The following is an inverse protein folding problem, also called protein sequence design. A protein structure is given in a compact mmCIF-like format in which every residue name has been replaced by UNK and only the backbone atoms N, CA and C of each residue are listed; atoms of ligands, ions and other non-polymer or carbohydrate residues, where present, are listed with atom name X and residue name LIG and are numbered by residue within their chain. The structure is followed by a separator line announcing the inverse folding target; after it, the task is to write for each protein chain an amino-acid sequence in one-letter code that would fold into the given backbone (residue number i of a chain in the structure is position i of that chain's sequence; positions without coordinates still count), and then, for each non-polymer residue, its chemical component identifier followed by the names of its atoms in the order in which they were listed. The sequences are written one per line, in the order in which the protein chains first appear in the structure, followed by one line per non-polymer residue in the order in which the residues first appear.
data_IF_057454761132
#
_entry.id   IF_057454761132
#
_cell.length_a   1.000
_cell.length_b   1.000
_cell.length_c   1.000
_cell.angle_alpha   90.00
_cell.angle_beta   90.00
_cell.angle_gamma   90.00
#
_symmetry.space_group_name_H-M   'P 1'
#
loop_
_entity.id
_entity.type
_entity.pdbx_description
1 polymer ?
#
# COMPACT_ATOMS: atom_id res chain seq x y z
N UNK A 1 5.39 17.45 -24.53
CA UNK A 1 5.85 17.00 -23.56
C UNK A 1 5.58 17.01 -22.05
N UNK A 2 4.75 16.89 -21.55
CA UNK A 2 3.66 15.80 -21.37
C UNK A 2 3.09 16.67 -20.11
N UNK A 3 2.07 17.33 -19.85
CA UNK A 3 1.42 17.90 -18.73
C UNK A 3 0.69 16.75 -18.20
N UNK A 4 1.14 15.28 -18.47
CA UNK A 4 0.26 14.58 -17.27
C UNK A 4 1.03 14.19 -16.40
N UNK A 5 2.06 14.51 -15.69
CA UNK A 5 2.75 13.82 -14.52
C UNK A 5 2.55 14.74 -13.80
N UNK A 6 0.70 15.03 -13.31
CA UNK A 6 0.22 15.52 -12.07
C UNK A 6 0.56 14.16 -11.71
N UNK A 7 0.92 14.13 -9.95
CA UNK A 7 1.18 12.97 -9.00
C UNK A 7 -0.12 12.36 -8.97
N UNK A 8 0.18 11.59 -8.76
CA UNK A 8 -0.67 10.99 -7.69
C UNK A 8 -0.64 10.89 -6.34
N UNK A 9 -2.21 11.82 -6.10
CA UNK A 9 -2.11 12.69 -4.51
C UNK A 9 -2.38 11.13 -3.82
N UNK A 10 -1.80 11.89 -2.60
CA UNK A 10 -1.49 10.24 -1.25
C UNK A 10 -2.74 9.87 -0.96
N UNK A 11 -4.11 11.31 -1.16
CA UNK A 11 -5.52 10.55 -1.15
C UNK A 11 -6.31 9.65 -1.92
N UNK A 12 -5.54 9.51 -2.84
CA UNK A 12 -5.80 8.27 -3.73
C UNK A 12 -5.91 7.07 -3.25
N UNK A 13 -4.76 6.83 -1.96
CA UNK A 13 -4.13 5.40 -1.46
C UNK A 13 -5.68 5.09 -0.40
N UNK A 14 -6.20 5.63 -0.05
CA UNK A 14 -7.69 5.91 1.18
C UNK A 14 -8.80 4.95 0.34
N UNK A 15 -8.65 5.57 -1.13
CA UNK A 15 -9.97 5.02 -1.80
C UNK A 15 -9.46 3.36 -2.17
N UNK A 16 -8.41 2.92 -2.05
CA UNK A 16 -7.96 1.28 -3.06
C UNK A 16 -9.08 0.51 -2.25
N UNK A 17 -8.97 -0.62 -2.70
CA UNK A 17 -9.32 -1.65 -1.91
C UNK A 17 -9.11 -2.45 -1.03
N UNK A 18 -9.37 -3.08 -0.08
CA UNK A 18 -8.58 -3.67 1.13
C UNK A 18 -9.50 -4.77 0.95
N UNK A 19 -8.82 -5.74 1.64
CA UNK A 19 -9.28 -7.01 2.21
C UNK A 19 -9.55 -7.61 3.42
N UNK A 20 -11.52 -7.19 2.90
CA UNK A 20 -12.38 -7.23 4.62
C UNK A 20 -12.07 -7.99 5.56
N UNK A 21 -12.12 -8.90 5.37
CA UNK A 21 -11.63 -10.15 6.22
C UNK A 21 -10.21 -9.45 7.03
N UNK A 22 -9.10 -9.07 6.72
CA UNK A 22 -8.17 -8.78 7.14
C UNK A 22 -8.27 -7.78 7.92
N UNK A 23 -9.47 -6.73 8.04
CA UNK A 23 -9.64 -5.73 8.99
C UNK A 23 -10.50 -6.34 9.80
N UNK A 24 -11.52 -7.50 9.52
CA UNK A 24 -12.36 -8.15 10.55
C UNK A 24 -11.26 -8.86 11.94
N UNK A 25 -10.26 -9.62 11.17
CA UNK A 25 -9.15 -10.67 12.08
C UNK A 25 -8.81 -9.26 12.56
N UNK A 26 -8.04 -7.99 12.29
CA UNK A 26 -7.34 -7.19 13.15
C UNK A 26 -8.00 -7.04 14.29
N UNK A 27 -9.44 -6.24 14.04
CA UNK A 27 -10.66 -5.66 14.54
C UNK A 27 -10.93 -7.32 16.22
N UNK A 28 -10.71 -8.20 15.67
CA UNK A 28 -11.02 -9.20 16.95
C UNK A 28 -9.77 -9.32 17.43
N UNK A 29 -8.51 -8.89 17.23
CA UNK A 29 -7.36 -9.22 17.64
C UNK A 29 -7.20 -7.90 18.74
N UNK A 30 -7.34 -6.59 18.32
CA UNK A 30 -7.23 -5.67 19.11
C UNK A 30 -8.76 -5.77 20.30
N UNK A 31 -9.57 -6.02 20.23
CA UNK A 31 -10.73 -6.23 20.97
C UNK A 31 -10.16 -7.77 22.25
N UNK A 32 -9.49 -8.82 22.10
CA UNK A 32 -9.15 -9.67 22.63
C UNK A 32 -8.72 -9.37 24.55
N UNK A 33 -7.85 -8.19 24.37
CA UNK A 33 -7.05 -7.43 25.63
C UNK A 33 -5.92 -7.74 24.96
N UNK A 34 -5.19 -8.44 24.33
CA UNK A 34 -3.90 -8.80 24.12
C UNK A 34 -2.97 -8.93 23.01
N UNK A 35 -2.08 -7.95 22.90
CA UNK A 35 -1.75 -7.64 21.57
C UNK A 35 -0.95 -8.23 21.17
N UNK A 36 -1.17 -8.82 20.28
CA UNK A 36 -0.09 -10.25 19.56
C UNK A 36 0.61 -9.47 18.19
N UNK A 37 1.71 -8.43 18.16
CA UNK A 37 2.34 -8.40 17.42
C UNK A 37 2.35 -9.17 15.86
N UNK A 38 2.80 -10.38 16.05
CA UNK A 38 3.57 -11.04 15.37
C UNK A 38 1.95 -11.52 14.34
N UNK A 39 0.59 -11.98 15.20
CA UNK A 39 -0.20 -12.03 14.32
C UNK A 39 -0.65 -11.05 13.50
N UNK A 40 -0.85 -9.72 14.47
CA UNK A 40 -1.14 -8.65 13.17
C UNK A 40 -0.63 -8.35 12.00
N UNK A 41 0.98 -8.55 12.04
CA UNK A 41 2.01 -8.42 11.17
C UNK A 41 1.70 -9.35 10.45
N UNK A 42 1.11 -10.53 10.30
CA UNK A 42 0.66 -11.66 9.41
C UNK A 42 -0.60 -11.53 8.77
N UNK A 43 -1.71 -10.93 9.50
CA UNK A 43 -2.74 -10.13 8.50
C UNK A 43 -2.45 -9.18 7.87
N UNK A 44 -1.91 -8.47 8.45
CA UNK A 44 -1.40 -7.21 7.45
C UNK A 44 -0.25 -7.12 6.22
N UNK A 45 0.12 -8.51 6.57
CA UNK A 45 0.77 -8.86 5.47
C UNK A 45 0.21 -10.05 4.43
N UNK A 46 -1.32 -9.75 4.55
CA UNK A 46 -1.66 -10.45 3.12
C UNK A 46 -2.57 -9.24 2.54
N UNK A 47 -2.67 -7.82 2.68
CA UNK A 47 -3.08 -7.14 2.25
C UNK A 47 -1.99 -6.21 1.61
N UNK A 48 -1.79 -5.42 0.50
CA UNK A 48 -0.74 -4.57 -0.06
C UNK A 48 -0.87 -3.31 0.50
N UNK A 49 -2.32 -2.90 0.16
CA UNK A 49 -2.75 -1.52 0.81
C UNK A 49 -2.73 -1.51 2.15
N UNK A 50 -2.78 -2.57 3.07
CA UNK A 50 -2.83 -1.84 4.34
C UNK A 50 -0.98 -2.74 4.95
N UNK A 51 -0.44 -3.28 4.39
CA UNK A 51 0.94 -3.37 4.21
C UNK A 51 1.97 -1.92 3.91
N UNK A 52 1.16 -1.42 2.80
CA UNK A 52 1.67 0.03 2.07
C UNK A 52 1.38 1.10 3.64
N UNK A 53 0.25 1.25 4.18
CA UNK A 53 0.09 2.31 4.58
C UNK A 53 0.79 2.18 6.34
N UNK A 54 1.10 1.26 6.49
CA UNK A 54 1.46 0.41 7.70
C UNK A 54 3.26 1.34 7.65
N UNK A 55 3.80 0.77 6.44
CA UNK A 55 5.05 1.25 6.56
C UNK A 55 5.25 3.06 5.98
N UNK A 56 4.46 3.39 5.34
CA UNK A 56 4.06 4.80 5.42
C UNK A 56 4.05 5.53 6.87
N UNK A 57 3.30 4.62 8.12
CA UNK A 57 2.98 5.25 9.14
C UNK A 57 4.35 5.67 9.57
N UNK A 58 5.43 4.47 9.63
CA UNK A 58 6.67 4.31 10.21
C UNK A 58 7.71 5.62 9.42
N UNK A 59 7.56 5.87 8.14
CA UNK A 59 7.99 6.41 7.00
C UNK A 59 8.02 7.76 6.81
N UNK A 60 6.72 7.98 7.69
CA UNK A 60 6.11 9.76 8.12
C UNK A 60 7.04 10.56 8.90
N UNK A 61 7.86 9.85 9.90
CA UNK A 61 8.93 10.58 10.66
C UNK A 61 10.12 11.49 10.42
N UNK A 62 10.78 12.42 10.30
CA UNK A 62 11.70 12.57 9.66
C UNK A 62 13.05 12.73 9.92
N UNK A 63 13.52 11.44 11.05
CA UNK A 63 14.32 11.47 11.77
C UNK A 63 14.59 10.05 11.57
N UNK A 64 14.50 8.89 10.96
CA UNK A 64 14.49 7.29 10.39
C UNK A 64 15.20 7.04 9.65
N UNK A 65 16.13 6.69 10.27
CA UNK A 65 17.22 6.14 9.00
C UNK A 65 16.82 4.69 8.29
N UNK A 66 17.21 4.98 6.88
CA UNK A 66 16.74 3.53 6.32
C UNK A 66 16.67 2.82 6.44
N UNK A 67 16.55 2.00 6.80
CA UNK A 67 16.43 0.39 7.74
C UNK A 67 15.90 -0.28 6.31
N UNK A 68 16.08 -1.40 6.05
CA UNK A 68 14.98 -2.36 5.50
C UNK A 68 13.54 -2.35 5.80
N UNK A 69 12.56 -2.16 4.75
CA UNK A 69 10.89 -1.93 5.19
C UNK A 69 10.83 -3.38 6.02
N UNK A 70 10.21 -3.72 6.94
CA UNK A 70 9.53 -5.04 7.97
C UNK A 70 8.70 -4.81 8.29
N UNK A 71 7.46 -5.11 8.31
CA UNK A 71 6.11 -5.00 8.93
C UNK A 71 6.08 -4.99 10.73
N UNK A 72 6.75 -6.42 11.06
CA UNK A 72 6.92 -6.31 12.10
C UNK A 72 7.91 -5.37 12.66
N UNK A 73 8.63 -4.97 12.30
CA UNK A 73 9.59 -3.72 12.99
C UNK A 73 8.52 -2.12 13.13
N UNK A 74 7.73 -2.36 11.59
CA UNK A 74 6.92 -1.50 11.63
C UNK A 74 5.83 -1.07 12.63
N UNK A 75 5.41 -2.31 13.19
CA UNK A 75 4.46 -2.60 13.90
C UNK A 75 4.62 -2.57 15.36
N UNK A 76 5.83 -2.52 15.59
CA UNK A 76 7.05 -3.18 16.72
C UNK A 76 7.17 -1.46 17.64
N UNK A 77 6.97 -0.14 16.26
CA UNK A 77 7.67 1.04 16.85
C UNK A 77 6.37 1.57 17.05
N UNK A 78 4.95 1.18 16.21
CA UNK A 78 3.39 2.15 16.32
C UNK A 78 2.61 1.38 17.06
N UNK A 79 2.57 2.55 18.13
CA UNK A 79 1.89 2.00 19.75
C UNK A 79 0.35 1.33 18.97
N UNK A 80 -0.64 0.73 20.07
CA UNK A 80 -1.47 -0.21 19.35
C UNK A 80 -2.71 0.55 19.09
N UNK A 81 -2.81 1.97 19.64
CA UNK A 81 -3.66 2.65 19.25
C UNK A 81 -4.02 3.31 18.22
N UNK A 82 -2.48 3.56 17.39
CA UNK A 82 -2.92 4.03 16.02
C UNK A 82 -2.99 2.83 15.22
N UNK A 83 -2.64 1.88 15.44
CA UNK A 83 -2.96 0.48 14.46
C UNK A 83 -4.43 0.52 14.88
N UNK A 84 -4.88 0.18 15.77
CA UNK A 84 -6.49 0.11 16.12
C UNK A 84 -7.47 1.45 14.95
N UNK A 85 -6.58 2.26 15.24
CA UNK A 85 -6.97 3.67 14.42
C UNK A 85 -7.14 3.86 13.04
N UNK A 86 -6.08 3.02 12.83
CA UNK A 86 -5.53 2.73 10.94
C UNK A 86 -6.26 1.40 10.73
N UNK A 87 -6.78 0.24 11.41
CA UNK A 87 -7.81 -0.38 11.04
C UNK A 87 -8.67 0.00 10.89
N UNK A 88 -9.78 0.82 12.05
CA UNK A 88 -10.79 1.54 11.95
C UNK A 88 -11.20 2.15 10.89
N UNK A 89 -10.12 3.20 10.53
CA UNK A 89 -10.15 3.91 9.43
C UNK A 89 -10.46 3.24 8.05
N UNK A 90 -9.78 2.42 7.88
CA UNK A 90 -9.83 1.70 6.68
C UNK A 90 -10.95 0.84 6.59
N UNK A 91 -11.39 0.34 7.78
CA UNK A 91 -12.99 -0.32 7.73
C UNK A 91 -14.11 0.45 7.25
N UNK A 92 -13.99 1.84 7.62
CA UNK A 92 -14.89 2.71 7.65
C UNK A 92 -14.93 3.14 5.80
N UNK A 93 -13.60 3.18 5.24
CA UNK A 93 -13.26 3.83 3.71
C UNK A 93 -13.71 2.93 2.93
N UNK A 94 -13.72 1.42 3.36
CA UNK A 94 -14.36 0.53 2.81
C UNK A 94 -15.57 0.17 2.34
N UNK A 95 -15.98 0.55 3.77
CA UNK A 95 -17.55 0.88 3.96
C UNK A 95 -18.55 1.07 3.01
N UNK A 96 -17.57 2.75 2.55
CA UNK A 96 -18.60 3.60 1.79
C UNK A 96 -18.14 3.00 -0.20
N UNK A 97 -17.37 2.21 0.02
CA UNK A 97 -17.07 1.78 -1.16
C UNK A 97 -17.24 0.41 -1.54
N UNK A 98 -17.82 -0.12 -0.86
CA UNK A 98 -18.27 -1.43 -0.91
C UNK A 98 -19.60 -1.83 -1.00
N UNK A 99 -19.89 -2.42 -2.26
CA UNK A 99 -21.16 -2.58 -3.58
C UNK A 99 -21.70 -4.18 -2.92
N UNK A 100 -22.64 -4.53 -3.04
CA UNK A 100 -23.07 -5.32 -2.47
C UNK A 100 -22.79 -7.07 -2.95
N UNK A 101 -21.50 -6.79 -4.18
CA UNK A 101 -20.70 -8.24 -4.49
C UNK A 101 -19.01 -7.65 -4.36
N UNK A 102 -18.75 -7.44 -3.26
CA UNK A 102 -17.17 -6.78 -2.57
C UNK A 102 -16.66 -8.31 -1.77
N UNK A 103 -15.33 -8.56 -2.21
CA UNK A 103 -14.52 -8.82 -3.16
C UNK A 103 -15.15 -9.50 -4.44
N UNK A 104 -14.63 -8.42 -5.33
CA UNK A 104 -15.54 -8.61 -6.75
C UNK A 104 -14.40 -10.23 -7.28
N UNK A 105 -14.80 -10.70 -8.17
CA UNK A 105 -13.85 -11.70 -9.13
C UNK A 105 -12.30 -11.21 -9.22
N UNK A 106 -12.48 -10.08 -10.04
CA UNK A 106 -10.99 -9.50 -10.20
C UNK A 106 -10.36 -8.95 -8.96
N UNK A 107 -10.95 -8.56 -8.03
CA UNK A 107 -9.96 -7.84 -6.75
C UNK A 107 -9.53 -9.77 -6.20
N UNK A 108 -10.27 -10.56 -6.17
CA UNK A 108 -9.96 -11.81 -5.54
C UNK A 108 -8.41 -12.48 -6.39
N UNK A 109 -8.57 -11.97 -7.58
CA UNK A 109 -7.57 -12.31 -8.72
C UNK A 109 -6.42 -11.46 -8.37
N UNK A 110 -6.24 -10.38 -8.33
CA UNK A 110 -5.52 -9.74 -7.92
C UNK A 110 -4.94 -9.85 -6.91
N UNK A 111 -5.41 -10.25 -5.29
CA UNK A 111 -4.57 -10.63 -3.81
C UNK A 111 -4.12 -12.00 -4.19
N UNK A 112 -4.92 -12.92 -4.68
CA UNK A 112 -4.37 -14.15 -5.23
C UNK A 112 -2.82 -13.72 -5.68
N UNK A 113 -2.82 -13.15 -6.86
CA UNK A 113 -1.53 -13.25 -7.75
C UNK A 113 -0.49 -12.32 -6.30
N UNK A 114 -0.78 -11.24 -5.94
CA UNK A 114 0.09 -10.78 -5.34
C UNK A 114 0.63 -11.28 -4.24
N UNK A 115 -0.08 -12.23 -3.40
CA UNK A 115 0.53 -13.46 -2.37
C UNK A 115 1.17 -14.72 -3.28
N UNK A 116 0.52 -14.65 -4.49
CA UNK A 116 1.97 -15.96 -5.03
C UNK A 116 3.04 -15.17 -5.09
N UNK A 117 2.99 -13.83 -5.53
CA UNK A 117 4.65 -13.77 -5.84
C UNK A 117 5.17 -13.10 -4.75
N UNK A 118 4.57 -12.53 -3.92
CA UNK A 118 5.21 -11.91 -2.72
C UNK A 118 5.87 -13.65 -1.91
N UNK A 119 4.92 -14.67 -1.76
CA UNK A 119 5.44 -16.13 -1.22
C UNK A 119 6.53 -16.49 -2.15
N UNK A 120 6.84 -16.30 -3.65
CA UNK A 120 7.74 -16.77 -4.45
C UNK A 120 8.73 -16.03 -4.37
N UNK A 121 8.83 -14.60 -3.86
CA UNK A 121 9.78 -14.14 -4.08
C UNK A 121 10.89 -13.78 -2.76
N UNK A 122 10.47 -14.24 -1.65
CA UNK A 122 10.61 -14.58 -0.77
C UNK A 122 11.56 -15.53 -0.63
N UNK A 123 10.61 -16.65 -0.90
CA UNK A 123 11.22 -17.96 -1.15
C UNK A 123 12.34 -18.00 -2.31
N UNK A 124 12.58 -17.89 -3.42
CA UNK A 124 13.70 -17.40 -3.72
C UNK A 124 15.15 -16.46 -3.59
N UNK A 125 14.44 -15.78 -2.58
CA UNK A 125 15.42 -14.77 -1.38
C UNK A 125 16.30 -15.91 -0.36
N UNK A 126 15.27 -17.13 -0.34
CA UNK A 126 15.93 -18.13 0.50
C UNK A 126 16.76 -18.70 -0.31
N UNK A 127 16.57 -19.38 -1.45
CA UNK A 127 17.40 -20.03 -2.35
C UNK A 127 18.51 -19.26 -2.74
N UNK A 128 18.39 -18.40 -3.24
CA UNK A 128 19.57 -17.38 -3.49
C UNK A 128 20.49 -16.80 -2.52
N UNK A 129 20.41 -17.26 -1.56
CA UNK A 129 20.48 -16.62 0.04
C UNK A 129 20.76 -15.06 0.27
N UNK A 130 19.97 -14.49 -0.56
CA UNK A 130 19.40 -12.81 -0.27
C UNK A 130 19.67 -12.43 0.75
N UNK A 131 19.96 -11.49 1.32
CA UNK A 131 20.08 -10.90 2.89
C UNK A 131 19.08 -10.78 3.89
N UNK A 132 17.60 -10.47 2.90
CA UNK A 132 16.49 -9.66 3.57
C UNK A 132 15.26 -10.54 3.26
N UNK A 133 15.14 -11.80 3.08
CA UNK A 133 13.59 -12.91 2.61
C UNK A 133 12.62 -11.55 2.29
N UNK A 134 12.81 -10.80 3.66
CA UNK A 134 10.91 -10.11 3.86
C UNK A 134 10.48 -8.99 2.99
N UNK A 135 11.82 -8.80 2.95
CA UNK A 135 11.69 -6.93 2.07
C UNK A 135 11.86 -8.18 0.49
N UNK A 136 12.17 -8.73 0.34
CA UNK A 136 11.17 -9.85 -0.84
C UNK A 136 10.62 -10.16 -0.99
N UNK A 137 10.14 -10.35 0.29
CA UNK A 137 8.30 -10.66 0.21
C UNK A 137 7.53 -9.57 0.01
N UNK A 138 7.65 -8.07 0.62
CA UNK A 138 7.01 -7.09 0.50
C UNK A 138 7.27 -6.34 -0.87
N UNK A 139 7.81 -6.48 -1.21
CA UNK A 139 8.13 -5.92 -2.83
C UNK A 139 7.30 -6.83 -4.07
N UNK A 140 7.17 -8.23 -3.45
CA UNK A 140 6.22 -9.32 -4.47
C UNK A 140 4.26 -8.78 -4.36
N UNK A 141 4.54 -8.02 -2.59
CA UNK A 141 3.54 -8.22 -2.29
C UNK A 141 2.89 -6.83 -2.91
N UNK A 142 3.67 -5.72 -2.66
CA UNK A 142 3.29 -4.66 -3.74
C UNK A 142 3.14 -4.21 -5.26
N UNK A 143 3.85 -5.14 -5.66
CA UNK A 143 4.08 -4.93 -6.65
C UNK A 143 3.13 -4.83 -8.00
N UNK A 144 1.93 -5.14 -8.26
CA UNK A 144 0.86 -4.56 -8.63
C UNK A 144 -0.22 -3.55 -8.16
N UNK A 145 0.19 -2.99 -7.18
CA UNK A 145 -0.84 -1.70 -6.21
C UNK A 145 -0.60 -0.66 -7.59
N UNK A 146 -0.08 -0.44 -8.56
CA UNK A 146 -0.10 0.59 -9.56
C UNK A 146 -1.15 0.20 -10.16
N UNK A 147 -2.47 -1.55 -10.23
CA UNK A 147 -3.04 -1.91 -11.35
C UNK A 147 -4.49 -1.28 -10.21
N UNK A 148 -4.55 -1.16 -8.98
CA UNK A 148 -5.46 -0.75 -8.60
C UNK A 148 -5.45 1.05 -8.55
N UNK A 149 -4.55 1.43 -8.26
CA UNK A 149 -4.68 2.76 -8.70
C UNK A 149 -5.11 3.14 -10.28
N UNK A 150 -4.39 2.54 -11.04
CA UNK A 150 -5.28 2.42 -12.67
C UNK A 150 -6.71 2.72 -12.72
N UNK A 151 -7.33 1.51 -12.03
CA UNK A 151 -8.69 1.15 -11.58
C UNK A 151 -9.49 2.07 -11.16
N UNK A 152 -8.57 3.02 -10.05
CA UNK A 152 -9.40 4.02 -9.43
C UNK A 152 -9.32 5.54 -10.21
N UNK A 153 -8.12 5.59 -10.72
CA UNK A 153 -8.15 7.07 -11.37
C UNK A 153 -8.59 6.89 -12.63
N UNK A 154 -8.74 6.26 -13.53
CA UNK A 154 -9.57 5.79 -15.35
C UNK A 154 -10.77 5.71 -15.07
N UNK A 155 -11.37 5.33 -13.74
CA UNK A 155 -12.70 4.32 -13.28
C UNK A 155 -13.04 2.99 -14.05
N UNK A 156 -11.66 2.34 -14.75
CA UNK A 156 -11.32 1.58 -14.90
C UNK A 156 -11.39 0.21 -14.66
N UNK A 157 -12.58 -0.67 -14.60
CA UNK A 157 -13.20 -2.09 -14.43
C UNK A 157 -11.57 -2.73 -14.35
N UNK A 158 -11.01 -3.23 -13.44
CA UNK A 158 -9.80 -4.27 -12.91
C UNK A 158 -9.79 -5.41 -13.61
N UNK A 159 -10.72 -5.68 -14.00
CA UNK A 159 -10.81 -6.73 -15.12
C UNK A 159 -10.41 -6.35 -16.30
N UNK A 160 -10.39 -5.09 -16.85
CA UNK A 160 -9.79 -4.90 -17.86
C UNK A 160 -9.13 -4.46 -17.85
N UNK A 161 -7.80 -3.86 -16.90
CA UNK A 161 -6.61 -3.97 -16.69
C UNK A 161 -5.83 -5.55 -16.41
N UNK A 162 -6.64 -6.37 -15.98
CA UNK A 162 -6.21 -7.69 -16.44
C UNK A 162 -6.44 -8.24 -17.33
N UNK A 163 -7.09 -8.14 -18.47
CA UNK A 163 -7.58 -8.39 -19.45
C UNK A 163 -6.61 -7.66 -20.71
N UNK A 164 -5.79 -6.63 -20.30
CA UNK A 164 -4.28 -6.11 -20.87
C UNK A 164 -3.07 -7.26 -20.14
N UNK A 165 -3.39 -7.99 -19.02
CA UNK A 165 -1.89 -8.64 -19.37
C UNK A 165 -2.28 -10.17 -19.92
N UNK A 166 -3.60 -10.35 -20.21
CA UNK A 166 -3.28 -11.54 -20.88
C UNK A 166 -3.36 -11.51 -22.17
N UNK A 167 -3.63 -10.64 -22.70
CA UNK A 167 -3.75 -10.21 -24.04
C UNK A 167 -2.20 -10.12 -24.44
N UNK A 168 -1.14 -9.78 -23.83
CA UNK A 168 0.08 -9.48 -23.97
C UNK A 168 0.79 -10.50 -24.39
N UNK A 169 2.02 -10.72 -24.76
CA UNK A 169 2.98 -12.14 -25.62
C UNK A 169 3.43 -11.98 -24.21
N UNK A 170 4.30 -10.68 -24.18
CA UNK A 170 5.41 -10.98 -23.14
C UNK A 170 5.27 -10.09 -22.08
N UNK A 171 5.77 -10.52 -20.91
CA UNK A 171 5.56 -9.61 -19.37
C UNK A 171 5.84 -8.36 -19.96
N UNK A 172 7.00 -7.68 -20.66
CA UNK A 172 7.06 -6.46 -20.76
C UNK A 172 5.95 -5.35 -21.42
N UNK A 173 5.57 -6.52 -22.38
CA UNK A 173 4.16 -5.45 -23.46
C UNK A 173 3.10 -5.52 -22.41
N UNK A 174 2.88 -5.56 -21.19
CA UNK A 174 1.68 -5.30 -20.57
C UNK A 174 1.97 -3.73 -20.20
N UNK A 175 3.22 -2.92 -19.59
CA UNK A 175 2.83 -1.64 -19.37
C UNK A 175 2.47 -0.85 -20.52
N UNK A 176 3.39 -1.31 -21.69
CA UNK A 176 3.15 -0.45 -22.67
C UNK A 176 1.97 -0.75 -23.30
N UNK A 177 0.78 -1.48 -23.43
CA UNK A 177 0.00 -1.75 -23.34
C UNK A 177 -1.35 -0.82 -22.50
N UNK A 178 -0.64 -0.97 -21.49
CA UNK A 178 -1.40 -0.24 -20.49
C UNK A 178 -1.48 1.29 -20.53
N UNK A 179 -0.01 1.74 -20.80
CA UNK A 179 0.56 3.78 -21.27
C UNK A 179 -0.55 3.71 -22.91
N UNK A 180 -0.97 3.22 -23.58
CA UNK A 180 -1.05 2.72 -24.72
C UNK A 180 -2.66 3.20 -24.79
N UNK A 181 -3.01 2.52 -23.90
CA UNK A 181 -4.97 2.22 -23.65
C UNK A 181 -5.42 3.21 -22.98
N UNK A 182 -5.05 3.23 -21.76
CA UNK A 182 -4.87 4.00 -20.43
C UNK A 182 -4.21 5.32 -20.20
N UNK A 183 -3.13 5.45 -21.01
CA UNK A 183 -2.70 6.83 -20.80
C UNK A 183 -1.78 6.56 -19.43
N UNK A 184 -1.29 5.36 -18.82
CA UNK A 184 -0.53 5.28 -17.51
C UNK A 184 -0.40 3.94 -17.82
N UNK A 185 0.89 3.52 -17.05
CA UNK A 185 1.11 1.87 -16.42
C UNK A 185 1.33 2.04 -15.25
N UNK A 186 0.85 0.51 -14.70
CA UNK A 186 1.01 0.40 -13.33
C UNK A 186 2.05 0.21 -12.83
N UNK A 187 3.64 0.46 -13.51
CA UNK A 187 5.04 -0.15 -13.21
C UNK A 187 5.07 1.59 -12.51
N UNK A 188 4.58 2.25 -12.92
CA UNK A 188 5.20 3.66 -12.88
C UNK A 188 3.91 4.40 -12.25
N UNK A 189 3.10 3.65 -11.86
CA UNK A 189 2.22 4.65 -10.57
C UNK A 189 2.34 3.99 -9.41
N UNK A 190 2.74 2.22 -9.30
CA UNK A 190 2.76 1.64 -8.27
C UNK A 190 4.11 2.39 -7.83
N UNK A 191 5.29 2.24 -8.35
CA UNK A 191 6.80 2.99 -8.21
C UNK A 191 6.36 4.62 -7.48
N UNK A 192 5.66 5.64 -8.17
CA UNK A 192 5.35 6.93 -7.33
C UNK A 192 4.36 6.44 -6.31
N UNK A 193 3.87 5.84 -5.83
CA UNK A 193 2.83 5.38 -4.99
C UNK A 193 4.17 5.21 -3.71
N UNK A 194 4.98 4.94 -3.42
CA UNK A 194 6.16 4.10 -2.86
C UNK A 194 6.78 5.51 -2.52
N UNK A 195 7.16 6.35 -3.98
CA UNK A 195 8.02 7.22 -3.95
C UNK A 195 7.10 8.62 -2.61
N UNK A 196 5.80 8.83 -3.12
CA UNK A 196 5.06 9.73 -2.47
C UNK A 196 5.08 9.01 -0.67
N UNK A 197 5.24 8.03 -0.27
CA UNK A 197 5.27 7.79 0.59
C UNK A 197 6.79 7.30 1.76
N UNK A 198 7.04 8.81 0.56
CA UNK A 198 8.79 8.32 1.27
C UNK A 198 9.88 6.77 1.83
N UNK A 199 9.39 5.93 1.24
CA UNK A 199 10.18 4.52 1.03
C UNK A 199 11.11 4.05 0.57
N UNK A 200 12.12 3.62 1.01
CA UNK A 200 13.59 3.26 0.38
C UNK A 200 13.49 3.10 -1.05
N UNK A 201 13.75 4.51 -1.66
CA UNK A 201 14.02 4.11 -3.13
C UNK A 201 14.06 2.58 -3.77
N UNK A 202 14.96 1.52 -3.58
CA UNK A 202 15.17 0.38 -3.32
C UNK A 202 13.92 -0.45 -4.11
N UNK A 203 12.77 -0.19 -2.78
CA UNK A 203 11.37 -0.61 -3.33
C UNK A 203 10.62 0.17 -4.34
N UNK A 204 10.88 1.36 -4.67
CA UNK A 204 10.12 1.91 -5.52
C UNK A 204 10.72 1.35 -6.82
N UNK A 205 12.02 1.29 -7.11
CA UNK A 205 12.95 0.70 -8.75
C UNK A 205 12.30 -0.59 -8.01
N UNK A 206 12.51 -1.28 -7.85
CA UNK A 206 12.05 -2.96 -7.61
C UNK A 206 10.95 -2.92 -8.55
N UNK A 207 9.80 -2.00 -8.03
CA UNK A 207 8.21 -1.75 -8.64
C UNK A 207 7.94 -1.38 -9.89
N UNK A 208 9.59 -0.57 -10.12
CA UNK A 208 9.34 0.14 -11.29
C UNK A 208 9.76 -0.48 -12.67
N UNK A 209 10.23 -1.56 -12.45
CA UNK A 209 11.40 -2.11 -13.04
C UNK A 209 11.02 -3.78 -13.53
N UNK A 210 10.16 -4.20 -12.34
CA UNK A 210 9.57 -5.52 -12.15
C UNK A 210 8.82 -6.13 -13.97
N UNK A 211 8.74 -5.64 -14.84
CA UNK A 211 8.53 -5.73 -16.23
C UNK A 211 9.43 -5.71 -17.71
N UNK A 212 10.26 -5.39 -17.09
CA UNK A 212 11.84 -5.27 -17.59
C UNK A 212 12.09 -6.72 -18.10
N UNK A 213 12.47 -6.82 -19.41
CA UNK A 213 12.85 -8.10 -19.86
C UNK A 213 14.10 -9.12 -18.62
N UNK A 214 14.60 -10.25 -18.77
CA UNK A 214 15.16 -10.88 -17.95
C UNK A 214 16.65 -10.18 -18.32
N UNK A 215 16.76 -10.25 -19.71
CA UNK A 215 18.07 -9.68 -19.94
C UNK A 215 18.84 -8.59 -19.67
N UNK A 216 17.74 -7.33 -19.81
CA UNK A 216 17.91 -6.00 -19.29
C UNK A 216 18.27 -5.69 -17.35
N UNK A 217 17.71 -6.96 -17.16
CA UNK A 217 18.21 -6.71 -15.32
C UNK A 217 19.25 -7.78 -15.18
N UNK A 218 20.33 -8.01 -16.66
CA UNK A 218 21.38 -9.26 -15.98
C UNK A 218 21.94 -7.48 -15.64
N UNK A 219 22.91 -7.85 -13.97
CA UNK A 219 24.21 -7.77 -13.12
C UNK A 219 22.68 -6.34 -12.47
N UNK A 220 21.74 -5.85 -12.52
CA UNK A 220 20.82 -5.74 -11.54
C UNK A 220 20.66 -5.78 -10.26
N UNK A 221 20.43 -5.08 -9.03
CA UNK A 221 20.30 -4.74 -7.72
C UNK A 221 19.84 -6.65 -7.98
N UNK A 222 20.26 -7.51 -6.68
CA UNK A 222 19.27 -8.73 -7.02
C UNK A 222 17.82 -8.81 -6.13
N UNK A 223 17.17 -8.07 -5.57
CA UNK A 223 15.86 -7.40 -4.80
C UNK A 223 15.23 -7.23 -6.47
N UNK A 224 15.28 -6.40 -7.24
CA UNK A 224 14.81 -6.47 -8.95
C UNK A 224 14.37 -7.85 -9.30
N UNK A 225 15.85 -8.50 -9.84
CA UNK A 225 15.84 -9.98 -10.12
C UNK A 225 15.07 -10.69 -9.77
N UNK A 226 14.81 -10.82 -8.33
CA UNK A 226 13.70 -11.87 -7.55
C UNK A 226 12.40 -11.60 -7.84
N UNK A 227 12.45 -10.28 -7.78
CA UNK A 227 10.95 -9.88 -8.00
C UNK A 227 10.39 -9.87 -9.46
N UNK A 228 11.13 -9.78 -10.46
CA UNK A 228 10.76 -9.92 -11.61
C UNK A 228 10.61 -11.79 -11.98
N UNK A 229 11.45 -12.60 -11.49
CA UNK A 229 11.33 -14.06 -11.92
C UNK A 229 10.45 -14.32 -10.43
N UNK A 230 9.91 -13.95 -9.71
CA UNK A 230 8.37 -14.19 -8.70
C UNK A 230 7.30 -13.66 -9.31
N UNK A 231 7.19 -12.49 -10.25
CA UNK A 231 6.38 -12.40 -11.14
C UNK A 231 5.89 -13.23 -12.38
N UNK A 232 6.96 -13.18 -12.89
CA UNK A 232 7.06 -14.50 -14.12
C UNK A 232 6.84 -15.41 -13.69
N UNK A 233 7.05 -16.49 -12.78
CA UNK A 233 6.62 -17.75 -12.25
C UNK A 233 5.08 -17.70 -11.35
N UNK A 234 4.44 -16.48 -11.15
CA UNK A 234 3.24 -16.41 -10.29
C UNK A 234 2.16 -16.71 -11.58
N UNK A 235 2.41 -15.95 -12.70
CA UNK A 235 1.49 -16.27 -13.46
C UNK A 235 1.21 -17.90 -14.12
N UNK A 236 -0.03 -17.35 -14.90
CA UNK A 236 -0.44 -18.89 -15.38
C UNK A 236 0.37 -19.85 -16.36
N UNK A 237 1.10 -19.22 -17.36
CA UNK A 237 2.09 -19.00 -17.69
C UNK A 237 3.32 -19.23 -17.05
N UNK A 238 3.49 -19.00 -16.40
CA UNK A 238 5.06 -19.01 -15.54
C UNK A 238 5.54 -20.22 -15.30
N UNK A 239 4.47 -21.54 -15.53
CA UNK A 239 5.18 -23.02 -15.61
C UNK A 239 5.84 -23.44 -16.98
N UNK A 240 5.91 -22.73 -18.08
CA UNK A 240 6.58 -22.79 -19.45
C UNK A 240 7.71 -23.09 -19.44
N UNK A 241 8.80 -24.02 -20.22
CA UNK A 241 9.73 -24.25 -20.14
C UNK A 241 11.08 -22.95 -20.49
N UNK A 242 10.23 -22.35 -21.17
CA UNK A 242 10.83 -21.04 -22.02
C UNK A 242 10.99 -19.76 -20.99
N UNK A 243 9.95 -19.51 -19.87
CA UNK A 243 10.25 -19.31 -18.65
C UNK A 243 11.38 -19.57 -17.65
N UNK A 244 10.71 -20.66 -17.53
CA UNK A 244 11.72 -21.50 -16.48
C UNK A 244 13.70 -21.41 -16.81
N UNK A 245 13.53 -21.55 -18.11
CA UNK A 245 15.02 -21.12 -18.32
C UNK A 245 15.35 -19.90 -18.81
N UNK A 246 14.76 -18.99 -19.19
CA UNK A 246 15.09 -17.26 -18.83
C UNK A 246 14.96 -17.09 -17.60
N UNK A 247 14.67 -17.06 -16.26
CA UNK A 247 14.84 -16.94 -14.80
C UNK A 247 15.52 -17.66 -14.37
N UNK A 248 16.42 -19.12 -14.80
CA UNK A 248 17.35 -19.66 -14.28
C UNK A 248 18.28 -18.96 -14.60
N UNK A 249 18.46 -18.48 -15.29
CA UNK A 249 19.76 -17.58 -16.16
C UNK A 249 19.61 -16.51 -15.70
N UNK A 250 18.54 -15.95 -15.35
CA UNK A 250 18.67 -14.41 -14.78
C UNK A 250 19.01 -14.96 -12.69
N UNK A 251 18.85 -16.00 -12.21
CA UNK A 251 18.97 -15.81 -11.24
C UNK A 251 20.54 -16.35 -10.93
N UNK A 252 20.97 -17.40 -11.78
CA UNK A 252 21.78 -18.24 -11.77
C UNK A 252 21.58 -19.83 -10.84
N UNK A 253 20.16 -20.27 -11.19
CA UNK A 253 19.26 -21.32 -10.84
C UNK A 253 19.56 -22.41 -11.27
N UNK A 254 19.72 -23.55 -10.76
CA UNK A 254 18.86 -24.24 -12.21
C UNK A 254 17.71 -24.47 -12.15
N UNK A 255 16.67 -24.69 -13.65
CA UNK A 255 15.10 -24.65 -14.02
C UNK A 255 14.92 -26.06 -12.67
N UNK A 256 14.85 -26.86 -12.79
CA UNK A 256 14.09 -27.68 -11.78
C UNK A 256 13.89 -27.00 -10.38
N UNK A 257 15.27 -26.94 -9.79
CA UNK A 257 15.24 -25.86 -8.42
C UNK A 257 14.06 -24.45 -8.71
N UNK A 258 13.70 -23.85 -9.47
CA UNK A 258 12.92 -23.03 -9.94
C UNK A 258 11.30 -23.44 -9.87
N UNK A 259 11.13 -24.87 -10.61
CA UNK A 259 9.81 -25.49 -11.34
C UNK A 259 9.59 -26.05 -9.26
N UNK A 260 10.70 -26.47 -8.27
CA UNK A 260 10.20 -26.70 -7.29
C UNK A 260 9.78 -25.75 -6.11
N UNK A 261 10.79 -24.78 -6.36
CA UNK A 261 10.25 -23.31 -5.86
C UNK A 261 8.80 -22.89 -6.02
N UNK A 262 8.30 -23.33 -7.43
CA UNK A 262 7.18 -22.83 -7.93
C UNK A 262 5.87 -23.77 -7.67
N UNK A 263 5.85 -24.95 -7.56
CA UNK A 263 5.18 -26.07 -7.59
C UNK A 263 4.53 -26.17 -5.54
N UNK A 264 5.29 -25.79 -4.92
CA UNK A 264 5.07 -25.81 -3.87
C UNK A 264 4.36 -24.67 -3.06
N UNK A 265 3.75 -23.47 -3.89
CA UNK A 265 3.58 -22.33 -3.73
C UNK A 265 2.02 -22.48 -3.55
N UNK A 266 1.43 -23.30 -4.49
CA UNK A 266 0.02 -22.94 -4.30
C UNK A 266 -0.45 -23.92 -3.41
N UNK A 267 0.20 -25.04 -2.26
CA UNK A 267 0.14 -25.82 -1.65
C UNK A 267 0.57 -25.15 -0.55
N UNK A 268 1.27 -24.15 0.08
CA UNK A 268 1.60 -23.32 0.73
C UNK A 268 0.64 -22.12 0.90
N UNK A 269 -0.13 -21.35 0.29
CA UNK A 269 -0.87 -20.33 0.32
C UNK A 269 -2.50 -21.04 0.20
N UNK A 270 -2.76 -21.91 -0.82
CA UNK A 270 -3.91 -22.43 -0.44
C UNK A 270 -5.12 -22.12 0.82
N UNK A 271 -4.53 -22.80 1.94
CA UNK A 271 -5.20 -22.89 3.04
C UNK A 271 -5.22 -21.06 3.68
N UNK A 272 -4.11 -20.24 3.43
CA UNK A 272 -4.61 -18.53 3.44
C UNK A 272 -5.65 -17.91 2.59
N UNK A 273 -5.65 -18.19 1.10
CA UNK A 273 -6.23 -18.42 0.09
C UNK A 273 -7.55 -18.53 0.72
N UNK A 274 -7.85 -19.65 1.30
CA UNK A 274 -9.45 -20.15 1.70
C UNK A 274 -9.59 -19.84 2.78
N UNK A 275 -8.93 -19.11 4.01
CA UNK A 275 -9.32 -18.64 5.30
C UNK A 275 -9.50 -17.18 4.46
N UNK A 276 -8.85 -16.26 3.81
CA UNK A 276 -8.99 -15.15 3.30
C UNK A 276 -10.00 -15.05 2.49
N UNK A 277 -10.95 -16.17 1.77
CA UNK A 277 -12.48 -15.72 1.09
C UNK A 277 -11.97 -15.67 0.01
N UNK A 278 -10.55 -15.30 -0.65
CA UNK A 278 -10.66 -15.28 -1.66
C UNK A 278 -10.11 -16.64 -3.07
N UNK A 279 -10.01 -17.80 -3.04
CA UNK A 279 -10.51 -18.95 -3.56
C UNK A 279 -11.05 -18.52 -4.88
N UNK A 280 -10.38 -19.04 -5.36
CA UNK A 280 -11.01 -19.65 -7.49
C UNK A 280 -12.26 -20.19 -6.97
N UNK A 281 -13.74 -19.44 -7.35
CA UNK A 281 -14.83 -20.23 -7.65
C UNK A 281 -15.34 -19.85 -8.53
N UNK A 282 -15.31 -21.01 -9.73
CA UNK A 282 -15.83 -21.31 -10.76
C UNK A 282 -18.00 -20.72 -11.06
N UNK A 283 -18.09 -20.37 -9.60
CA UNK A 283 -19.45 -20.16 -9.20
C UNK A 283 -20.44 -18.72 -9.19
N UNK A 284 -20.72 -18.10 -10.02
CA UNK A 284 -21.41 -16.93 -9.12
C UNK A 284 -21.21 -16.88 -7.60
N UNK A 285 -21.13 -15.39 -7.26
CA UNK A 285 -21.03 -15.12 -6.05
C UNK A 285 -22.39 -15.74 -5.27
N UNK A 286 -22.60 -16.63 -4.63
CA UNK A 286 -23.64 -16.94 -4.05
C UNK A 286 -23.29 -15.88 -2.51
N UNK A 287 -24.02 -15.23 -2.58
CA UNK A 287 -24.27 -13.85 -1.38
C UNK A 287 -23.80 -14.47 -0.09
N UNK A 288 -23.01 -14.36 0.51
CA UNK A 288 -21.81 -14.51 1.81
C UNK A 288 -22.84 -13.79 2.54
N UNK A 289 -22.79 -14.09 3.75
CA UNK A 289 -23.71 -13.27 5.17
C UNK A 289 -22.86 -11.64 5.10
N UNK A 290 -24.24 -10.78 5.02
CA UNK A 290 -23.97 -9.75 5.01
C UNK A 290 -22.86 -8.79 4.79
N UNK A 291 -22.70 -8.17 4.07
CA UNK A 291 -22.11 -6.69 4.02
C UNK A 291 -21.91 -5.95 5.31
N UNK A 292 -20.78 -5.87 5.41
CA UNK A 292 -19.80 -4.56 6.29
C UNK A 292 -20.84 -3.48 6.67
N UNK A 293 -21.72 -3.09 5.83
CA UNK A 293 -23.17 -2.16 6.48
C UNK A 293 -23.90 -2.90 7.62
N UNK A 294 -23.46 -4.09 7.97
CA UNK A 294 -23.79 -4.31 9.71
C UNK A 294 -23.29 -4.01 11.05
N UNK A 295 -21.52 -3.45 10.81
CA UNK A 295 -20.69 -3.58 11.75
C UNK A 295 -19.91 -2.04 12.34
N UNK A 296 -20.95 -1.46 11.36
CA UNK A 296 -20.47 -0.20 11.98
C UNK A 296 -21.77 0.85 12.28
N UNK A 297 -22.13 1.44 13.06
CA UNK A 297 -23.49 2.65 13.38
C UNK A 297 -22.33 3.95 13.42
N UNK A 298 -23.27 4.71 12.48
CA UNK A 298 -22.41 6.24 12.03
C UNK A 298 -21.98 6.46 13.25
N UNK A 299 -22.56 6.38 14.59
CA UNK A 299 -22.07 6.76 16.30
C UNK A 299 -20.66 5.65 16.99
N UNK A 300 -20.41 4.72 16.75
CA UNK A 300 -19.76 3.94 16.49
C UNK A 300 -18.40 4.15 15.73
N UNK A 301 -18.73 4.90 14.52
CA UNK A 301 -17.70 5.47 13.91
C UNK A 301 -16.88 6.87 14.48
N UNK A 302 -17.97 7.35 15.21
CA UNK A 302 -17.72 8.75 15.48
C UNK A 302 -16.97 8.55 16.92
N UNK A 303 -17.29 7.17 17.97
CA UNK A 303 -16.28 7.11 18.89
C UNK A 303 -15.39 6.35 19.04
N UNK A 304 -15.12 5.41 17.53
CA UNK A 304 -13.89 5.03 17.62
C UNK A 304 -12.74 5.67 16.97
N UNK A 305 -13.41 6.97 16.49
CA UNK A 305 -12.48 8.12 15.65
C UNK A 305 -11.89 8.64 16.86
N UNK A 306 -13.01 8.88 17.46
CA UNK A 306 -12.48 10.04 19.03
C UNK A 306 -11.87 8.84 19.70
N UNK A 307 -11.81 7.86 20.37
CA UNK A 307 -10.73 7.07 21.32
C UNK A 307 -10.23 6.61 20.70
N UNK A 308 -9.65 6.44 19.32
CA UNK A 308 -8.18 6.67 18.40
C UNK A 308 -7.32 7.57 18.88
N UNK A 309 -8.01 8.91 18.32
CA UNK A 309 -7.46 10.44 18.86
C UNK A 309 -7.01 10.42 20.02
N UNK A 310 -8.52 10.26 21.04
CA UNK A 310 -7.97 10.63 22.14
C UNK A 310 -6.81 9.09 23.33
N UNK A 311 -6.79 8.06 22.45
CA UNK A 311 -5.88 7.62 23.20
C UNK A 311 -4.82 7.58 22.78
N UNK A 312 -4.38 8.03 21.36
CA UNK A 312 -3.33 8.86 20.90
C UNK A 312 -2.93 10.44 21.69
N UNK A 313 -3.36 10.92 22.03
CA UNK A 313 -3.51 12.68 22.75
C UNK A 313 -3.37 11.90 24.24
N UNK A 314 -3.69 10.60 25.04
CA UNK A 314 -3.57 10.30 26.32
C UNK A 314 -2.35 9.90 26.74
N UNK A 315 -1.38 9.68 25.65
CA UNK A 315 -0.36 8.92 26.20
C UNK A 315 0.67 10.28 25.56
N UNK A 316 0.50 11.25 26.24
CA UNK A 316 1.53 11.96 25.30
C UNK A 316 1.74 13.07 26.61
N UNK A 317 3.09 13.52 26.73
CA UNK A 317 3.73 14.16 27.66
C UNK A 317 4.16 15.67 27.38
N UNK A 318 4.13 16.18 26.04
CA UNK A 318 4.46 17.44 25.80
C UNK A 318 4.22 17.70 24.16
N UNK A 319 3.95 19.02 23.89
CA UNK A 319 3.18 19.71 22.79
C UNK A 319 3.89 19.16 21.59
N UNK A 320 4.93 18.83 21.49
CA UNK A 320 5.90 17.94 20.55
C UNK A 320 5.24 17.23 19.82
N UNK A 321 4.72 15.90 20.96
CA UNK A 321 4.36 14.53 20.61
C UNK A 321 2.93 14.72 19.97
N UNK A 322 2.38 15.76 20.56
CA UNK A 322 0.62 16.01 20.50
C UNK A 322 0.81 16.19 19.25
N UNK A 323 1.59 17.22 18.47
CA UNK A 323 1.61 17.68 17.18
C UNK A 323 2.02 16.39 16.24
N UNK A 324 2.95 15.51 16.47
CA UNK A 324 3.52 14.13 15.91
C UNK A 324 1.95 13.19 15.77
N UNK A 325 1.52 13.28 17.36
CA UNK A 325 0.31 12.69 17.08
C UNK A 325 -0.21 12.74 16.31
N UNK A 326 -0.74 14.27 15.71
CA UNK A 326 -1.66 14.94 15.22
C UNK A 326 -1.55 14.68 13.73
N UNK A 327 -0.30 14.58 13.57
CA UNK A 327 0.27 14.61 11.79
C UNK A 327 -0.06 12.99 11.52
N UNK A 328 0.38 11.89 12.45
CA UNK A 328 -0.17 10.83 11.99
C UNK A 328 -1.08 10.66 11.81
N UNK A 329 -2.14 11.00 12.74
CA UNK A 329 -3.64 10.94 12.76
C UNK A 329 -3.81 11.55 11.25
N UNK A 330 -3.61 13.17 11.21
CA UNK A 330 -4.07 13.55 9.88
C UNK A 330 -3.59 12.13 8.55
N UNK A 331 -2.53 12.04 8.40
CA UNK A 331 -1.36 11.49 7.46
C UNK A 331 -2.44 9.74 7.25
N UNK A 332 -2.96 9.27 8.51
CA UNK A 332 -3.88 8.41 8.74
C UNK A 332 -5.38 8.16 7.73
N UNK A 333 -5.67 9.44 7.97
CA UNK A 333 -7.78 9.50 8.17
C UNK A 333 -7.52 10.56 7.04
N UNK A 334 -7.01 11.09 6.19
CA UNK A 334 -7.11 12.22 5.75
C UNK A 334 -5.61 12.20 4.60
N UNK A 335 -4.59 11.60 4.74
CA UNK A 335 -4.12 11.20 3.47
C UNK A 335 -2.70 12.52 3.53
N UNK A 336 -2.72 13.34 4.69
CA UNK A 336 -1.90 14.22 4.52
C UNK A 336 -0.55 13.95 4.61
N UNK A 337 0.42 14.04 3.23
CA UNK A 337 1.74 13.55 3.39
C UNK A 337 2.86 14.80 4.16
N UNK A 338 2.03 16.32 4.08
CA UNK A 338 2.58 17.19 5.05
C UNK A 338 1.79 18.01 6.21
N UNK A 339 2.06 18.20 7.10
CA UNK A 339 1.35 18.62 8.29
C UNK A 339 1.94 20.11 8.62
N UNK A 340 1.22 21.10 8.82
CA UNK A 340 2.28 22.30 9.39
C UNK A 340 1.39 22.53 10.25
N UNK A 341 1.96 22.97 11.74
CA UNK A 341 1.30 23.41 12.86
C UNK A 341 1.39 24.86 13.39
N UNK A 342 0.42 25.58 13.26
CA UNK A 342 0.32 27.00 13.66
C UNK A 342 0.16 26.90 15.59
N UNK A 343 0.65 27.46 16.13
CA UNK A 343 0.31 27.98 17.26
C UNK A 343 -0.25 29.39 17.58
N UNK A 344 -1.54 29.50 17.94
CA UNK A 344 -1.96 30.93 18.17
C UNK A 344 -1.39 31.75 19.41
N UNK A 345 -1.45 33.09 19.45
CA UNK A 345 -0.80 33.72 19.99
C UNK A 345 -2.34 34.48 20.58
N UNK A 346 -2.46 34.36 21.70
CA UNK A 346 -3.45 34.77 22.12
C UNK A 346 -3.43 36.56 22.51
N UNK A 347 -2.11 36.94 22.85
CA UNK A 347 -1.89 38.39 22.94
C UNK A 347 -1.70 38.67 21.64
N UNK A 348 -1.61 38.43 20.74
CA UNK A 348 -0.65 39.73 19.41
C UNK A 348 -2.14 39.03 18.52
N UNK A 349 -2.85 37.90 18.48
CA UNK A 349 -3.62 37.31 17.78
C UNK A 349 -3.05 36.45 16.60
N UNK A 350 -1.90 36.73 16.31
CA UNK A 350 -1.06 35.79 15.13
C UNK A 350 -0.95 34.69 15.62
N UNK A 351 -1.08 33.80 14.54
CA UNK A 351 -0.70 32.45 13.73
C UNK A 351 1.04 32.33 14.14
N UNK A 352 1.30 31.46 14.69
CA UNK A 352 3.06 31.36 14.67
C UNK A 352 3.38 30.06 13.93
N UNK A 353 3.98 30.29 12.69
CA UNK A 353 4.33 28.37 12.27
C UNK A 353 5.12 27.99 13.13
N UNK A 354 5.24 26.74 13.32
CA UNK A 354 6.69 25.76 14.22
C UNK A 354 7.53 25.52 12.64
N UNK A 355 8.77 25.52 13.21
CA UNK A 355 9.62 25.25 12.14
C UNK A 355 9.99 23.31 11.76
N UNK A 356 10.05 23.66 10.64
CA UNK A 356 9.36 22.42 9.48
C UNK A 356 10.67 21.88 9.21
N UNK A 357 11.21 20.52 8.28
CA UNK A 357 12.32 20.60 7.62
C UNK A 357 12.29 21.24 6.48
N UNK A 358 11.39 21.60 6.14
CA UNK A 358 11.15 22.31 4.59
C UNK A 358 10.96 23.58 5.01
N UNK A 359 10.32 24.21 5.96
CA UNK A 359 10.62 25.78 6.70
C UNK A 359 11.14 25.75 7.51
N UNK A 360 12.55 26.09 7.83
CA UNK A 360 13.25 25.95 8.98
C UNK A 360 13.21 27.61 9.63
N UNK A 361 12.81 28.26 9.28
CA UNK A 361 12.58 29.68 9.81
C UNK A 361 10.98 29.83 10.45
N UNK A 362 10.69 30.51 11.47
CA UNK A 362 9.67 30.30 11.77
C UNK A 362 9.07 31.52 11.52
N UNK A 363 7.68 31.81 10.85
CA UNK A 363 7.09 32.94 10.09
C UNK A 363 5.18 33.16 11.36
N UNK A 364 4.92 34.19 10.95
CA UNK A 364 3.79 34.47 11.68
C UNK A 364 2.65 34.78 10.44
N UNK A 365 1.48 33.97 10.20
CA UNK A 365 0.25 34.47 9.58
C UNK A 365 -0.80 35.11 10.87
N UNK A 366 -0.97 37.03 10.32
CA UNK A 366 -2.11 36.85 10.65
C UNK A 366 -3.82 36.21 9.82
N UNK A 367 -4.32 35.41 10.94
CA UNK A 367 -5.97 34.94 10.57
C UNK A 367 -6.96 36.11 10.46
N UNK A 368 -6.52 37.36 10.40
CA UNK A 368 -7.51 38.33 9.95
C UNK A 368 -7.26 38.97 8.51
N UNK A 369 -5.66 38.98 7.91
CA UNK A 369 -5.66 39.10 6.71
C UNK A 369 -5.81 37.85 5.88
N UNK A 370 -5.80 36.60 5.94
CA UNK A 370 -5.97 34.83 5.18
C UNK A 370 -7.74 35.48 4.26
N UNK A 371 -8.83 36.01 5.20
CA UNK A 371 -10.04 36.43 4.77
C UNK A 371 -9.85 37.80 3.55
N UNK A 372 -8.99 38.20 3.74
CA UNK A 372 -9.00 39.73 2.74
C UNK A 372 -8.11 39.30 0.91
N UNK A 373 -7.33 37.58 1.95
CA UNK A 373 -6.67 37.73 0.04
C UNK A 373 -7.60 36.91 -1.04
N UNK A 374 -8.65 36.21 -0.28
CA UNK A 374 -9.51 36.03 -1.35
C UNK A 374 -10.27 36.76 -1.72
N UNK A 375 -10.90 37.92 -0.61
CA UNK A 375 -11.79 39.15 -1.34
C UNK A 375 -10.89 39.50 -2.20
N UNK A 376 -9.61 40.01 -1.70
CA UNK A 376 -8.22 40.74 -2.57
C UNK A 376 -8.54 39.93 -4.76
N UNK A 377 -8.19 38.70 -4.34
CA UNK A 377 -8.21 38.22 -5.38
C UNK A 377 -9.77 38.14 -5.87
N UNK A 378 -10.73 38.16 -5.89
CA UNK A 378 -12.33 38.30 -6.15
C UNK A 378 -12.52 39.57 -6.84
N UNK A 379 -11.57 40.64 -6.28
CA UNK A 379 -11.54 42.33 -6.35
C UNK A 379 -10.55 42.51 -7.81
N UNK A 380 -9.57 41.58 -8.07
CA UNK A 380 -8.70 41.90 -9.14
C UNK A 380 -8.89 41.27 -10.65
N UNK A 381 -10.33 40.64 -10.28
CA UNK A 381 -11.03 40.49 -11.61
C UNK A 381 -12.24 40.64 -11.94
N UNK A 382 -12.22 41.91 -11.60
CA UNK A 382 -13.33 43.21 -12.19
C UNK A 382 -12.44 44.26 -12.81
#
# INVERSE_FOLDING_TARGET
MSAFQDQFDASDLLALPILTIVIEKLLDISESGYIDIHKQAQWMSCDPVLSLRLLAMQHAAPDQTLQSPNLQNALATINPTTLRTLVVANALQQSAIQRDSFPTPALKRFWRHSLRCAHLARRLAKITSFPDPETAYLVGLLHDLGKLALSARQATALDEIHTLSHIARTLNEVPELEQRLLGADHCALGAALLDNWKLPPLLSDAIRYHHLNAHELRGAHPLLCLLHAANALSQETGGSETALVEESELLDLNPSALEHARAGIESLIEPLINELGIAATDAEPRAGPASVRGALPNAVHELALIDAIRSELNNVEDVSQIREAIARCAALLFDLTEAHFFHYDAQTGLLRHHPSAQWPDPFTIDPAGATNAFQRAAQEQQ
#
